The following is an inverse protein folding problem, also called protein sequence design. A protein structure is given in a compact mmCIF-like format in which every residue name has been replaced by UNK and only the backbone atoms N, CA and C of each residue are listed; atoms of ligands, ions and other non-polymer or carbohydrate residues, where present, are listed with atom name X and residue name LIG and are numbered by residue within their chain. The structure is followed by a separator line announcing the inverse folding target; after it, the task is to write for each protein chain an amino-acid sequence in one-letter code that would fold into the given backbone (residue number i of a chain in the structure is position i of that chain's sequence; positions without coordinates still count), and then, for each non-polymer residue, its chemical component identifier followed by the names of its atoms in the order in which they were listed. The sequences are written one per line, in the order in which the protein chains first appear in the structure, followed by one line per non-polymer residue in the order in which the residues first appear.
data_IF_744529847870
#
_entry.id   IF_744529847870
#
_cell.length_a   1.000
_cell.length_b   1.000
_cell.length_c   1.000
_cell.angle_alpha   90.00
_cell.angle_beta   90.00
_cell.angle_gamma   90.00
#
_symmetry.space_group_name_H-M   'P 1'
#
loop_
_entity.id
_entity.type
_entity.pdbx_description
1 polymer ?
#
# COMPACT_ATOMS: atom_id res chain seq x y z
N UNK A 1 7.27 -12.65 -6.43
CA UNK A 1 7.73 -11.54 -5.33
C UNK A 1 7.90 -10.19 -5.68
N UNK A 2 7.13 -9.46 -5.15
CA UNK A 2 7.53 -7.98 -5.54
C UNK A 2 8.73 -7.54 -4.30
N UNK A 3 10.11 -6.56 -4.88
CA UNK A 3 10.92 -5.74 -3.98
C UNK A 3 10.55 -4.72 -4.23
N UNK A 4 10.43 -3.79 -3.32
CA UNK A 4 10.49 -2.30 -3.75
C UNK A 4 11.19 -1.21 -2.60
N UNK A 5 11.13 -0.15 -2.77
CA UNK A 5 11.73 0.84 -1.87
C UNK A 5 10.69 2.04 -2.39
N UNK A 6 10.06 3.07 -1.72
CA UNK A 6 9.75 3.93 -2.22
C UNK A 6 10.09 5.24 -1.78
N UNK A 7 9.65 6.39 -2.51
CA UNK A 7 10.67 7.42 -3.00
C UNK A 7 11.42 7.76 -1.48
N UNK A 8 10.13 8.01 -0.35
CA UNK A 8 10.15 8.07 1.21
C UNK A 8 11.58 7.10 1.75
N UNK A 9 11.95 6.25 0.96
CA UNK A 9 12.88 5.04 1.39
C UNK A 9 12.23 3.74 2.49
N UNK A 10 10.68 3.62 2.15
CA UNK A 10 9.74 2.89 2.76
C UNK A 10 10.39 1.51 1.91
N UNK A 11 10.47 0.54 2.31
CA UNK A 11 11.34 -1.41 2.12
C UNK A 11 9.65 -1.75 1.86
N UNK A 12 9.15 -2.76 0.85
CA UNK A 12 8.17 -3.34 0.92
C UNK A 12 8.38 -4.32 0.09
N UNK A 13 8.03 -5.67 0.25
CA UNK A 13 8.03 -7.20 0.01
C UNK A 13 6.44 -7.49 -0.54
N UNK A 14 5.91 -7.91 -1.59
CA UNK A 14 4.51 -8.12 -1.93
C UNK A 14 4.52 -9.97 -2.47
N UNK A 15 4.12 -10.47 -1.83
CA UNK A 15 3.80 -11.78 -2.68
C UNK A 15 2.74 -11.55 -3.92
N UNK A 16 3.34 -12.60 -4.88
CA UNK A 16 2.72 -12.66 -6.04
C UNK A 16 1.30 -13.00 -6.31
N UNK A 17 0.99 -13.80 -4.93
CA UNK A 17 -0.85 -14.32 -4.42
C UNK A 17 -1.19 -13.17 -4.31
N UNK A 18 -0.53 -11.90 -3.82
CA UNK A 18 -1.53 -11.18 -2.78
C UNK A 18 -1.75 -9.81 -4.17
N UNK A 19 -1.14 -9.54 -5.41
CA UNK A 19 -1.09 -9.04 -6.11
C UNK A 19 -2.60 -9.34 -7.22
N UNK A 20 -2.75 -10.99 -7.66
CA UNK A 20 -3.36 -11.36 -8.02
C UNK A 20 -4.41 -12.18 -7.02
N UNK A 21 -4.75 -10.83 -6.27
CA UNK A 21 -5.84 -11.45 -5.02
C UNK A 21 -7.53 -10.75 -5.68
N UNK A 22 -7.89 -11.41 -5.88
CA UNK A 22 -9.69 -11.00 -6.48
C UNK A 22 -10.68 -10.01 -5.19
N UNK A 23 -9.74 -10.16 -3.69
CA UNK A 23 -10.28 -9.17 -2.58
C UNK A 23 -9.76 -7.83 -2.91
N UNK A 24 -8.82 -7.89 -3.44
CA UNK A 24 -7.86 -7.04 -2.98
C UNK A 24 -8.40 -6.05 -4.76
N UNK A 25 -8.84 -6.17 -5.62
CA UNK A 25 -9.40 -5.73 -6.83
C UNK A 25 -10.59 -5.21 -6.50
N UNK A 26 -11.44 -6.17 -5.41
CA UNK A 26 -13.05 -5.05 -4.99
C UNK A 26 -12.63 -4.29 -4.41
N UNK A 27 -11.72 -3.91 -3.45
CA UNK A 27 -11.47 -3.01 -2.61
C UNK A 27 -11.01 -1.55 -3.19
N UNK A 28 -10.51 -2.01 -4.14
CA UNK A 28 -9.51 -0.82 -4.97
C UNK A 28 -10.95 -0.40 -5.43
N UNK A 29 -11.83 -0.87 -6.33
CA UNK A 29 -13.11 -0.49 -6.88
C UNK A 29 -13.54 0.58 -6.37
N UNK A 30 -13.71 0.30 -5.13
CA UNK A 30 -14.49 0.40 -4.20
C UNK A 30 -13.91 2.05 -3.27
N UNK A 31 -12.66 1.94 -3.46
CA UNK A 31 -11.73 2.71 -1.95
C UNK A 31 -11.90 4.09 -2.80
N UNK A 32 -12.18 4.90 -3.62
CA UNK A 32 -12.46 5.97 -4.04
C UNK A 32 -13.76 6.77 -4.04
N UNK A 33 -14.97 5.64 -3.42
CA UNK A 33 -16.00 5.74 -3.39
C UNK A 33 -16.34 5.89 -1.79
N UNK A 34 -15.41 5.07 -0.98
CA UNK A 34 -15.59 4.67 0.66
C UNK A 34 -13.71 4.49 1.14
N UNK A 35 -13.59 5.85 1.61
CA UNK A 35 -12.13 5.61 2.04
C UNK A 35 -11.75 4.89 3.14
N UNK A 36 -12.81 4.55 3.95
CA UNK A 36 -13.01 3.70 4.96
C UNK A 36 -12.65 2.61 4.70
N UNK A 37 -11.85 1.98 3.25
CA UNK A 37 -11.80 0.85 3.15
C UNK A 37 -10.04 0.78 2.66
N UNK A 38 -9.17 1.89 3.08
CA UNK A 38 -8.27 2.16 2.98
C UNK A 38 -7.15 1.26 4.12
N UNK A 39 -7.81 0.92 5.06
CA UNK A 39 -6.54 0.01 5.95
C UNK A 39 -7.46 -1.64 5.30
N UNK A 40 -8.32 -1.96 4.74
CA UNK A 40 -8.18 -2.84 4.27
C UNK A 40 -7.44 -3.33 3.20
N UNK A 41 -7.36 -2.19 2.51
CA UNK A 41 -6.82 -2.30 1.05
C UNK A 41 -5.10 -2.74 1.06
N UNK A 42 -4.94 -1.68 2.37
CA UNK A 42 -3.22 -2.02 2.63
C UNK A 42 -3.08 -3.52 3.41
N UNK A 43 -3.98 -4.07 4.15
CA UNK A 43 -4.05 -5.09 4.56
C UNK A 43 -3.29 -6.52 3.18
N UNK A 44 -4.66 -6.43 2.29
CA UNK A 44 -4.60 -7.42 1.96
C UNK A 44 -3.25 -6.52 0.34
N UNK A 45 -2.75 -5.90 -0.09
CA UNK A 45 -1.54 -5.51 -0.56
C UNK A 45 -0.49 -5.99 0.29
N UNK A 46 -0.28 -5.33 1.28
CA UNK A 46 1.22 -5.67 2.45
C UNK A 46 0.63 -6.18 3.40
N UNK A 47 0.04 -7.20 3.80
CA UNK A 47 -0.09 -7.86 4.75
C UNK A 47 -0.29 -7.11 5.82
N UNK A 48 -0.45 -7.77 6.91
CA UNK A 48 -0.88 -7.28 8.42
C UNK A 48 0.76 -6.40 9.07
N UNK A 49 1.41 -7.20 9.18
CA UNK A 49 2.58 -7.01 9.40
C UNK A 49 3.92 -5.52 8.78
N UNK A 50 3.82 -5.41 7.12
CA UNK A 50 4.50 -4.47 6.32
C UNK A 50 3.14 -3.13 6.72
N UNK A 51 1.65 -3.98 6.54
CA UNK A 51 0.57 -2.57 6.41
C UNK A 51 0.77 -1.83 7.78
N UNK A 52 1.18 -2.65 9.04
CA UNK A 52 1.43 -1.83 10.60
C UNK A 52 2.84 -1.02 10.54
N UNK A 53 3.66 -1.89 9.99
CA UNK A 53 5.15 -0.98 9.10
C UNK A 53 5.16 0.43 8.49
N UNK A 54 4.37 0.08 8.07
CA UNK A 54 4.10 1.36 6.55
C UNK A 54 3.30 2.31 7.50
N UNK A 55 2.38 2.45 8.35
CA UNK A 55 1.37 3.24 9.04
C UNK A 55 2.89 3.99 10.11
N UNK A 56 3.97 2.52 10.88
CA UNK A 56 4.43 3.49 11.94
C UNK A 56 5.77 4.35 10.84
N UNK A 57 5.83 3.76 9.88
CA UNK A 57 7.08 4.59 9.24
C UNK A 57 6.53 5.96 8.80
N UNK A 58 5.69 5.89 8.32
CA UNK A 58 4.72 7.18 8.08
C UNK A 58 4.11 8.30 9.16
N UNK A 59 4.60 7.75 10.02
CA UNK A 59 3.81 8.77 11.43
C UNK A 59 4.74 9.60 11.61
N UNK A 60 4.41 10.47 12.10
CA UNK A 60 5.19 12.20 12.55
C UNK A 60 5.52 11.76 13.87
N UNK A 61 6.15 13.12 14.18
CA UNK A 61 6.47 13.38 15.52
C UNK A 61 5.39 13.51 16.37
N UNK A 62 3.75 13.94 16.09
CA UNK A 62 3.30 14.42 16.85
C UNK A 62 2.14 12.57 16.89
N UNK A 63 2.42 11.64 16.16
CA UNK A 63 1.96 10.47 16.53
C UNK A 63 1.01 9.79 15.22
N UNK A 64 0.81 11.06 14.10
CA UNK A 64 -0.07 11.27 13.24
C UNK A 64 0.13 10.42 12.10
N UNK A 65 -0.60 9.97 11.74
CA UNK A 65 -0.64 8.95 9.72
C UNK A 65 -1.45 9.81 8.83
N UNK A 66 -0.84 11.11 8.03
CA UNK A 66 -1.49 11.11 7.26
C UNK A 66 -2.15 10.43 6.02
N UNK A 67 -3.53 10.78 5.83
CA UNK A 67 -4.08 9.85 4.12
C UNK A 67 -3.50 9.69 3.34
N UNK A 68 -3.42 10.93 2.77
CA UNK A 68 -2.52 11.52 1.88
C UNK A 68 -1.24 11.21 1.40
N UNK A 69 -0.46 10.60 3.01
CA UNK A 69 0.90 10.01 2.48
C UNK A 69 0.95 8.47 2.24
N UNK A 70 -0.43 7.83 2.87
CA UNK A 70 -0.43 6.47 2.54
C UNK A 70 -1.23 6.35 1.24
N UNK A 71 -1.98 7.01 0.57
CA UNK A 71 -2.14 6.72 -0.57
C UNK A 71 -1.71 7.78 -1.65
N UNK A 72 -0.37 8.32 -1.73
CA UNK A 72 0.55 8.70 -2.11
C UNK A 72 1.91 7.65 -2.38
N UNK A 73 1.95 6.60 -1.01
CA UNK A 73 3.15 5.48 -1.21
C UNK A 73 2.19 4.34 -2.29
N UNK A 74 1.29 4.18 -1.51
CA UNK A 74 0.60 2.99 -2.61
C UNK A 74 0.41 3.37 -4.09
N UNK A 75 -0.20 4.77 -4.34
CA UNK A 75 0.11 4.94 -6.06
C UNK A 75 1.54 4.76 -6.22
N UNK A 76 2.66 5.12 -5.38
CA UNK A 76 3.75 4.85 -5.96
C UNK A 76 4.31 3.18 -6.09
N UNK A 77 3.69 2.31 -5.43
CA UNK A 77 3.73 0.93 -5.52
C UNK A 77 3.16 0.65 -6.37
N UNK A 78 2.03 0.82 -7.18
CA UNK A 78 1.39 0.48 -8.02
C UNK A 78 2.55 1.08 -9.39
N UNK A 79 2.91 2.59 -9.44
CA UNK A 79 3.51 2.78 -10.75
C UNK A 79 4.59 2.20 -10.75
N UNK A 80 5.10 1.87 -9.56
CA UNK A 80 6.46 1.10 -10.10
C UNK A 80 6.63 -0.28 -10.42
N UNK A 81 4.94 -0.95 -10.20
CA UNK A 81 4.88 -2.53 -10.98
C UNK A 81 4.79 -2.32 -12.64
N UNK A 82 3.52 -1.04 -12.83
CA UNK A 82 3.36 -1.18 -14.59
C UNK A 82 5.05 -0.91 -15.08
N UNK A 83 5.76 -0.08 -14.35
CA UNK A 83 7.20 0.16 -14.95
C UNK A 83 8.23 -1.13 -14.94
N UNK A 84 7.91 -1.54 -14.11
CA UNK A 84 8.97 -3.39 -14.34
C UNK A 84 8.30 -4.44 -15.15
N UNK A 85 6.94 -4.29 -15.61
CA UNK A 85 6.31 -5.06 -16.96
C UNK A 85 6.60 -4.60 -18.22
N UNK A 86 7.66 -3.25 -18.44
CA UNK A 86 8.41 -2.87 -19.63
C UNK A 86 9.79 -3.36 -19.57
#
# INVERSE_FOLDING_TARGET
MLKGTTKKGFRYEIADERLNNFELLEVLAEVDENPLLMPKLLTLLLGDRQAKNLKNFLRNKEGFVSVDQISDTIAEIFDKQQKVKN
#
